data_IF_950029577125
#
_entry.id   IF_950029577125
#
_cell.length_a   1.000
_cell.length_b   1.000
_cell.length_c   1.000
_cell.angle_alpha   90.00
_cell.angle_beta   90.00
_cell.angle_gamma   90.00
#
_symmetry.space_group_name_H-M   'P 1'
#
loop_
_entity.id
_entity.type
_entity.pdbx_description
1 polymer ?
#
# COMPACT_ATOMS: atom_id res chain seq x y z
N UNK A 1 16.05 4.17 -9.50
CA UNK A 1 15.75 3.51 -10.44
C UNK A 1 14.44 2.73 -10.79
N UNK A 2 13.51 3.21 -11.27
CA UNK A 2 12.33 2.56 -11.50
C UNK A 2 12.04 1.01 -11.14
N UNK A 3 11.63 0.44 -10.11
CA UNK A 3 11.62 -1.10 -10.24
C UNK A 3 9.84 -1.75 -10.63
N UNK A 4 9.95 -3.08 -10.71
CA UNK A 4 8.67 -3.49 -11.26
C UNK A 4 8.32 -3.91 -9.86
N UNK A 5 7.36 -3.79 -9.87
CA UNK A 5 6.61 -3.66 -8.40
C UNK A 5 5.97 -5.24 -8.69
N UNK A 6 4.92 -5.41 -10.08
CA UNK A 6 3.65 -6.43 -10.27
C UNK A 6 3.73 -7.20 -11.63
N UNK A 7 3.48 -8.11 -11.79
CA UNK A 7 3.59 -8.82 -13.09
C UNK A 7 1.96 -9.18 -13.32
N UNK A 8 1.45 -9.24 -13.91
CA UNK A 8 0.23 -10.15 -14.30
C UNK A 8 0.36 -10.67 -16.10
N UNK A 9 -0.11 -11.88 -15.71
CA UNK A 9 -0.06 -12.50 -17.58
C UNK A 9 -1.08 -12.82 -18.00
N UNK A 10 -1.76 -12.37 -19.14
CA UNK A 10 -2.49 -12.61 -19.97
C UNK A 10 -2.15 -13.98 -21.13
N UNK A 11 -2.87 -15.22 -20.93
CA UNK A 11 -2.63 -16.41 -21.60
C UNK A 11 -3.90 -17.39 -22.26
N UNK A 12 -3.84 -17.99 -23.64
CA UNK A 12 -4.46 -19.01 -23.66
C UNK A 12 -4.60 -20.23 -23.19
N UNK A 13 -3.37 -20.56 -22.11
CA UNK A 13 -3.00 -21.85 -21.74
C UNK A 13 -2.63 -21.92 -20.13
N UNK A 14 -3.59 -21.49 -19.49
CA UNK A 14 -2.84 -21.16 -17.81
C UNK A 14 -2.46 -22.16 -17.58
N UNK A 15 -2.27 -23.31 -17.62
CA UNK A 15 -1.10 -24.55 -17.20
C UNK A 15 0.08 -24.67 -17.39
N UNK A 16 0.43 -23.93 -18.47
CA UNK A 16 1.44 -24.04 -19.10
C UNK A 16 2.42 -23.38 -18.36
N UNK A 17 1.35 -21.86 -18.24
CA UNK A 17 2.43 -20.53 -17.19
C UNK A 17 2.43 -20.41 -15.95
N UNK A 18 1.06 -21.06 -15.39
CA UNK A 18 1.04 -21.06 -13.86
C UNK A 18 2.39 -21.75 -13.35
N UNK A 19 2.93 -23.18 -14.07
CA UNK A 19 4.11 -23.69 -13.98
C UNK A 19 5.67 -22.91 -12.78
N UNK A 20 5.75 -22.02 -14.58
CA UNK A 20 7.19 -21.35 -13.94
C UNK A 20 7.02 -20.28 -13.66
N UNK A 21 5.37 -19.69 -13.67
CA UNK A 21 5.11 -17.80 -13.04
C UNK A 21 5.27 -18.57 -11.51
N UNK A 22 4.90 -19.57 -11.08
CA UNK A 22 5.09 -19.63 -9.38
C UNK A 22 6.39 -19.33 -9.30
N UNK A 23 7.81 -19.46 -9.90
CA UNK A 23 8.74 -19.36 -9.70
C UNK A 23 8.97 -18.03 -9.20
N UNK A 24 8.54 -17.00 -9.36
CA UNK A 24 8.85 -15.67 -9.92
C UNK A 24 8.16 -14.69 -8.64
N UNK A 25 8.66 -14.29 -8.20
CA UNK A 25 7.93 -13.53 -6.72
C UNK A 25 7.24 -12.29 -7.42
N UNK A 26 7.50 -11.76 -8.59
CA UNK A 26 6.51 -10.73 -8.93
C UNK A 26 5.91 -11.16 -9.61
N UNK A 27 5.42 -12.14 -10.20
CA UNK A 27 4.08 -12.58 -10.72
C UNK A 27 3.21 -12.65 -9.67
N UNK A 28 2.08 -11.83 -10.18
CA UNK A 28 0.89 -11.76 -9.00
C UNK A 28 -0.21 -13.10 -9.60
N UNK A 29 -0.21 -13.29 -11.18
CA UNK A 29 -1.52 -14.33 -11.40
C UNK A 29 -1.08 -13.91 -12.85
N UNK A 30 -1.84 -15.28 -13.29
CA UNK A 30 -2.23 -15.88 -14.58
C UNK A 30 -3.58 -15.75 -15.12
N UNK A 31 -3.99 -15.29 -16.45
CA UNK A 31 -5.37 -15.13 -16.71
C UNK A 31 -5.72 -15.59 -17.83
N UNK A 32 -7.01 -16.18 -17.95
CA UNK A 32 -7.13 -16.93 -19.42
C UNK A 32 -8.70 -15.82 -20.04
N UNK A 33 -9.09 -15.09 -19.02
CA UNK A 33 -9.81 -13.81 -19.43
C UNK A 33 -9.93 -12.64 -18.72
N UNK A 34 -10.34 -11.62 -19.34
CA UNK A 34 -9.94 -9.90 -19.25
C UNK A 34 -10.48 -9.39 -17.85
N UNK A 35 -11.20 -10.38 -17.34
CA UNK A 35 -12.16 -9.56 -16.17
C UNK A 35 -11.68 -10.05 -15.16
N UNK A 36 -11.35 -10.95 -14.42
CA UNK A 36 -10.49 -11.35 -13.61
C UNK A 36 -8.72 -10.65 -13.33
N UNK A 37 -8.55 -10.24 -14.56
CA UNK A 37 -7.05 -9.72 -14.38
C UNK A 37 -7.55 -8.05 -14.41
N UNK A 38 -8.53 -7.29 -14.66
CA UNK A 38 -9.03 -6.27 -14.40
C UNK A 38 -9.11 -6.39 -12.84
N UNK A 39 -10.47 -6.84 -12.40
CA UNK A 39 -10.43 -7.08 -10.90
C UNK A 39 -9.01 -6.90 -10.01
N UNK A 40 -8.06 -7.82 -10.38
CA UNK A 40 -6.91 -7.65 -9.51
C UNK A 40 -6.30 -6.49 -10.33
N UNK A 41 -6.10 -6.16 -10.86
CA UNK A 41 -5.15 -4.40 -10.95
C UNK A 41 -6.34 -3.51 -10.78
N UNK A 42 -7.31 -3.73 -10.67
CA UNK A 42 -7.90 -2.66 -9.85
C UNK A 42 -7.63 -2.74 -7.76
N UNK A 43 -7.99 -4.34 -7.42
CA UNK A 43 -7.35 -4.23 -5.95
C UNK A 43 -5.68 -3.46 -5.68
N UNK A 44 -5.01 -4.08 -7.10
CA UNK A 44 -3.73 -3.86 -6.80
C UNK A 44 -3.39 -2.37 -6.73
N UNK A 45 -4.03 -1.63 -7.76
CA UNK A 45 -3.90 0.21 -7.47
C UNK A 45 -4.63 0.83 -6.39
N UNK A 46 -5.33 -0.02 -5.77
CA UNK A 46 -6.74 0.75 -4.34
C UNK A 46 -5.14 0.49 -3.13
N UNK A 47 -4.49 -0.86 -3.15
CA UNK A 47 -3.80 -0.97 -1.72
C UNK A 47 -2.48 0.27 -2.19
N UNK A 48 -1.96 0.72 -3.31
CA UNK A 48 -1.32 2.12 -3.36
C UNK A 48 -1.85 3.12 -3.37
N UNK A 49 -2.87 3.34 -3.04
CA UNK A 49 -3.52 4.63 -2.68
C UNK A 49 -4.34 4.58 -1.11
N UNK A 50 -4.15 3.60 -0.82
CA UNK A 50 -4.84 3.04 0.82
C UNK A 50 -3.09 3.26 1.78
N UNK A 51 -2.44 2.65 1.41
CA UNK A 51 -0.77 2.61 2.05
C UNK A 51 -0.29 4.35 1.96
N UNK A 52 -0.45 4.72 0.61
CA UNK A 52 -0.38 5.97 0.76
C UNK A 52 -1.07 7.41 0.99
N UNK A 53 -1.91 7.36 2.40
CA UNK A 53 -2.52 8.35 3.06
C UNK A 53 -1.47 9.64 3.10
N UNK A 54 -1.94 10.14 2.07
CA UNK A 54 -0.74 11.67 1.96
C UNK A 54 -1.09 12.80 2.94
N UNK A 55 -0.57 13.05 4.20
CA UNK A 55 -0.94 13.80 4.78
C UNK A 55 -0.50 15.88 3.96
N UNK A 56 -1.03 16.04 3.89
CA UNK A 56 -0.74 17.70 4.12
C UNK A 56 -1.01 18.80 5.22
N UNK A 57 0.55 19.00 5.47
CA UNK A 57 0.50 19.71 6.58
C UNK A 57 0.47 21.43 5.86
N UNK A 58 -0.65 22.10 5.82
CA UNK A 58 -0.41 22.87 5.62
C UNK A 58 -0.73 24.57 6.28
N UNK A 59 -0.51 25.56 6.13
CA UNK A 59 -0.99 26.58 7.10
C UNK A 59 -2.37 26.72 6.93
N UNK A 60 -2.97 26.34 7.42
CA UNK A 60 -4.29 26.18 7.57
C UNK A 60 -5.18 27.84 7.64
N UNK A 61 -5.53 27.88 6.41
CA UNK A 61 -6.34 28.57 5.94
C UNK A 61 -7.57 28.66 5.99
N UNK A 62 -8.03 27.89 5.84
CA UNK A 62 -9.53 27.09 5.92
C UNK A 62 -9.49 26.15 7.28
N UNK A 63 -11.11 26.34 7.99
CA UNK A 63 -11.40 25.75 9.42
C UNK A 63 -11.01 24.53 9.35
N UNK A 64 -11.58 23.81 8.10
CA UNK A 64 -11.86 22.63 8.21
C UNK A 64 -10.56 21.81 7.97
N UNK A 65 -9.58 21.59 7.28
CA UNK A 65 -8.11 21.19 6.89
C UNK A 65 -7.71 21.53 8.56
N UNK A 66 -7.64 22.76 9.47
CA UNK A 66 -6.90 23.00 10.51
C UNK A 66 -7.66 21.73 11.16
N UNK A 67 -9.50 21.34 11.36
CA UNK A 67 -9.59 20.13 11.68
C UNK A 67 -9.03 18.83 11.74
N UNK A 68 -8.85 18.48 10.48
CA UNK A 68 -7.65 17.24 9.96
C UNK A 68 -6.70 17.64 10.72
N UNK A 69 -5.94 18.78 10.27
CA UNK A 69 -3.92 18.53 10.87
C UNK A 69 -3.85 18.05 12.11
N UNK A 70 -5.37 19.06 13.26
CA UNK A 70 -5.47 18.99 14.42
C UNK A 70 -5.57 17.56 14.90
N UNK A 71 -6.65 17.11 13.95
CA UNK A 71 -6.17 15.58 14.86
C UNK A 71 -5.29 14.17 14.69
N UNK A 72 -4.45 14.48 13.50
CA UNK A 72 -3.64 14.08 13.06
C UNK A 72 -2.16 14.22 13.88
N UNK A 73 -2.35 15.32 14.02
CA UNK A 73 -1.18 15.92 14.55
C UNK A 73 -1.10 15.64 16.45
N UNK A 74 -2.79 15.58 16.70
CA UNK A 74 -3.03 15.02 17.99
C UNK A 74 -2.48 13.03 18.13
N UNK A 75 -3.04 12.59 17.42
CA UNK A 75 -2.55 11.53 17.53
C UNK A 75 -1.47 10.99 17.23
N UNK A 76 -0.34 11.88 16.51
CA UNK A 76 1.06 11.48 16.13
C UNK A 76 1.67 11.90 17.45
N UNK A 77 1.50 13.01 18.38
CA UNK A 77 1.71 13.40 19.57
C UNK A 77 1.81 11.99 20.87
N UNK A 78 0.10 11.90 20.82
CA UNK A 78 -0.06 11.02 21.73
C UNK A 78 0.61 9.69 21.81
N UNK A 79 1.24 8.81 20.35
CA UNK A 79 1.76 8.14 20.18
C UNK A 79 2.87 8.27 20.07
N UNK A 80 3.67 9.14 19.25
CA UNK A 80 5.24 9.04 19.00
C UNK A 80 5.64 9.74 20.77
N UNK A 81 4.95 10.51 21.37
CA UNK A 81 5.47 11.32 22.55
C UNK A 81 5.02 11.25 24.06
N UNK A 82 3.83 10.24 23.93
CA UNK A 82 3.13 10.28 25.29
C UNK A 82 3.00 8.45 25.82
N UNK A 83 3.47 7.54 24.76
CA UNK A 83 3.66 6.27 25.20
C UNK A 83 4.83 5.91 25.89
N UNK A 84 4.73 5.12 26.56
CA UNK A 84 6.29 4.28 27.31
C UNK A 84 6.35 3.68 26.37
N UNK A 85 7.70 3.88 25.71
CA UNK A 85 8.24 2.51 24.39
C UNK A 85 9.32 2.06 25.50
N UNK A 86 8.66 0.67 25.17
CA UNK A 86 10.12 -0.39 25.93
C UNK A 86 11.22 -0.69 24.21
N UNK A 87 12.10 -0.92 24.62
CA UNK A 87 12.96 -1.28 23.38
C UNK A 87 12.76 -2.24 22.00
N UNK A 88 11.51 -3.43 22.65
CA UNK A 88 10.72 -3.84 21.77
C UNK A 88 10.22 -3.05 20.66
N UNK A 89 9.49 -2.05 21.06
CA UNK A 89 8.22 -1.28 20.65
C UNK A 89 8.95 -0.43 19.97
N UNK A 90 10.13 0.33 20.43
CA UNK A 90 10.68 1.26 19.56
C UNK A 90 12.04 0.02 18.06
N UNK A 91 11.85 -0.81 18.18
CA UNK A 91 12.35 -1.36 17.20
C UNK A 91 11.55 -1.99 16.03
N UNK A 92 10.18 -2.13 16.51
CA UNK A 92 8.43 -2.49 16.02
C UNK A 92 8.72 -1.16 15.07
N UNK A 93 8.81 0.32 15.95
CA UNK A 93 8.63 1.26 14.63
C UNK A 93 9.60 1.42 13.70
N UNK A 94 11.04 1.55 13.79
CA UNK A 94 11.83 1.52 13.21
C UNK A 94 11.96 0.52 11.76
N UNK A 95 11.07 -0.27 11.76
CA UNK A 95 11.27 -1.40 10.89
C UNK A 95 10.24 -1.06 9.79
#
# INVERSE_FOLDING_TARGET
>A
MPQIDSIYIFCGNKSRHEQWAKEWPKVKGVYTDILPIREALKQHTRQCDQDSMSIRITNAQNPNELESTFMYTTLFKEIILENEYDEQAIKTLAE
#
